data_IF_454227510967
#
_entry.id   IF_454227510967
#
_cell.length_a   1.000
_cell.length_b   1.000
_cell.length_c   1.000
_cell.angle_alpha   90.00
_cell.angle_beta   90.00
_cell.angle_gamma   90.00
#
_symmetry.space_group_name_H-M   'P 1'
#
loop_
_entity.id
_entity.type
_entity.pdbx_description
1 polymer ?
#
# COMPACT_ATOMS: atom_id res chain seq x y z
N UNK A 1 16.46 15.04 -13.27
CA UNK A 1 15.66 15.16 -14.58
C UNK A 1 14.52 14.45 -14.32
N UNK A 2 13.14 15.02 -14.82
CA UNK A 2 12.03 14.04 -14.36
C UNK A 2 11.39 13.22 -15.49
N UNK A 3 11.26 12.08 -15.42
CA UNK A 3 10.70 11.03 -16.21
C UNK A 3 9.09 10.96 -16.25
N UNK A 4 8.22 11.95 -16.81
CA UNK A 4 6.92 11.19 -16.84
C UNK A 4 6.60 10.34 -17.68
N UNK A 5 5.99 9.24 -17.56
CA UNK A 5 5.25 7.95 -18.82
C UNK A 5 3.57 8.19 -18.29
N UNK A 6 2.98 8.09 -19.70
CA UNK A 6 1.65 7.86 -19.88
C UNK A 6 1.53 6.22 -19.69
N UNK A 7 1.25 5.61 -18.84
CA UNK A 7 0.41 4.02 -19.24
C UNK A 7 -0.94 3.91 -18.70
N UNK A 8 -1.45 3.03 -20.33
CA UNK A 8 -2.53 3.07 -19.46
C UNK A 8 -2.97 1.96 -18.00
N UNK A 9 -4.51 2.39 -17.42
CA UNK A 9 -4.63 2.65 -16.00
C UNK A 9 -4.30 0.91 -15.75
N UNK A 10 -4.80 -0.07 -16.72
CA UNK A 10 -5.66 -1.41 -16.30
C UNK A 10 -4.22 -2.53 -16.63
N UNK A 11 -3.53 -1.67 -17.42
CA UNK A 11 -2.00 -2.47 -17.29
C UNK A 11 -1.12 -2.83 -16.04
N UNK A 12 -0.78 -3.88 -15.54
CA UNK A 12 0.40 -3.89 -14.69
C UNK A 12 1.76 -3.05 -14.69
N UNK A 13 1.61 -2.57 -13.49
CA UNK A 13 2.22 -1.28 -13.82
C UNK A 13 4.07 -1.93 -12.89
N UNK A 14 4.81 -2.16 -13.50
CA UNK A 14 6.44 -2.56 -13.00
C UNK A 14 7.35 -0.82 -13.12
N UNK A 15 8.23 -0.32 -11.84
CA UNK A 15 8.31 0.71 -11.86
C UNK A 15 9.64 0.68 -10.99
N UNK A 16 11.06 0.69 -11.27
CA UNK A 16 12.20 0.91 -10.24
C UNK A 16 12.96 1.77 -10.44
N UNK A 17 13.40 2.25 -9.18
CA UNK A 17 13.95 3.45 -9.26
C UNK A 17 14.76 3.28 -8.34
N UNK A 18 16.37 4.08 -8.44
CA UNK A 18 17.44 4.10 -7.42
C UNK A 18 16.71 5.30 -6.56
N UNK A 19 16.66 6.51 -6.39
CA UNK A 19 16.80 7.95 -5.76
C UNK A 19 15.55 8.70 -5.70
N UNK A 20 14.80 8.54 -7.11
CA UNK A 20 13.68 9.17 -7.53
C UNK A 20 12.43 8.78 -6.88
N UNK A 21 11.78 9.69 -7.00
CA UNK A 21 10.73 9.39 -6.66
C UNK A 21 9.46 8.48 -7.49
N UNK A 22 8.45 7.75 -6.81
CA UNK A 22 8.05 6.18 -7.92
C UNK A 22 6.48 7.17 -7.35
N UNK A 23 5.79 7.43 -8.57
CA UNK A 23 4.20 8.05 -8.31
C UNK A 23 3.39 7.18 -9.23
N UNK A 24 2.65 6.27 -8.28
CA UNK A 24 1.46 5.51 -9.79
C UNK A 24 0.05 6.05 -8.38
N UNK A 25 -0.78 6.43 -9.09
CA UNK A 25 -2.36 7.26 -8.23
C UNK A 25 -3.17 6.23 -9.27
N UNK A 26 -4.53 6.15 -8.83
CA UNK A 26 -6.01 5.19 -8.96
C UNK A 26 -5.16 4.67 -9.75
N UNK A 27 -4.29 3.37 -9.49
CA UNK A 27 -4.35 2.27 -11.12
C UNK A 27 -5.35 1.23 -10.91
N UNK A 28 -5.67 0.96 -11.99
CA UNK A 28 -7.02 -0.12 -12.62
C UNK A 28 -6.33 -1.10 -11.85
N UNK A 29 -5.10 -1.81 -12.69
CA UNK A 29 -4.27 -2.92 -12.98
C UNK A 29 -3.13 -2.71 -11.55
N UNK A 30 -2.53 -3.92 -11.10
CA UNK A 30 -1.42 -4.22 -10.26
C UNK A 30 -0.16 -3.13 -10.40
N UNK A 31 0.15 -2.66 -9.32
CA UNK A 31 1.53 -1.85 -9.16
C UNK A 31 2.60 -2.86 -8.47
N UNK A 32 3.81 -3.16 -9.24
CA UNK A 32 4.84 -3.40 -8.43
C UNK A 32 5.86 -2.07 -8.42
N UNK A 33 6.63 -1.85 -7.01
CA UNK A 33 7.42 -0.64 -6.99
C UNK A 33 8.53 -1.02 -6.36
N UNK A 34 9.84 -0.49 -7.19
CA UNK A 34 11.12 -1.15 -5.89
C UNK A 34 11.80 0.45 -6.11
N UNK A 35 12.24 1.34 -4.82
CA UNK A 35 13.62 1.77 -4.76
C UNK A 35 14.24 1.94 -3.76
N UNK A 36 15.83 1.93 -4.10
CA UNK A 36 16.53 2.20 -2.77
C UNK A 36 16.15 3.71 -1.90
N UNK A 37 16.35 4.22 -2.06
CA UNK A 37 16.09 5.34 -0.86
C UNK A 37 15.12 6.77 -1.83
N UNK A 38 14.76 6.80 -2.97
CA UNK A 38 13.25 7.44 -3.02
C UNK A 38 12.38 6.60 -2.50
N UNK A 39 10.99 8.27 -2.05
CA UNK A 39 9.67 7.65 -1.96
C UNK A 39 8.92 6.91 -2.76
N UNK A 40 7.87 6.16 -2.33
CA UNK A 40 6.99 5.33 -3.38
C UNK A 40 5.78 5.87 -2.78
N UNK A 41 4.56 6.55 -3.39
CA UNK A 41 3.54 6.78 -3.48
C UNK A 41 2.62 6.08 -4.36
N UNK A 42 2.05 5.14 -4.02
CA UNK A 42 1.58 4.21 -4.76
C UNK A 42 0.03 3.92 -4.52
N UNK A 43 -0.75 3.97 -5.24
CA UNK A 43 -2.65 3.60 -5.22
C UNK A 43 -3.05 2.82 -6.09
N UNK A 44 -3.65 1.71 -5.95
CA UNK A 44 -4.54 0.59 -6.90
C UNK A 44 -6.19 0.28 -6.34
N UNK A 45 -6.21 -0.22 -7.10
CA UNK A 45 -7.86 -0.68 -7.29
C UNK A 45 -7.13 -2.27 -7.12
N UNK A 46 -6.26 -3.00 -7.76
CA UNK A 46 -5.71 -4.01 -7.50
C UNK A 46 -4.72 -4.01 -6.36
N UNK A 47 -3.77 -5.30 -6.55
CA UNK A 47 -2.45 -5.63 -6.03
C UNK A 47 -1.54 -4.99 -5.90
N UNK A 48 -0.98 -4.44 -4.80
CA UNK A 48 0.10 -3.38 -4.38
C UNK A 48 1.79 -4.23 -3.51
N UNK A 49 2.65 -4.07 -4.87
CA UNK A 49 3.66 -4.90 -4.30
C UNK A 49 4.73 -3.75 -4.18
N UNK A 50 5.43 -3.30 -3.17
CA UNK A 50 6.01 -2.06 -2.83
C UNK A 50 7.50 -2.38 -1.91
N UNK A 51 8.17 -1.93 -2.85
CA UNK A 51 9.86 -2.41 -1.65
C UNK A 51 10.26 -1.28 -1.40
N UNK A 52 11.38 -1.09 -0.44
CA UNK A 52 12.08 0.28 -0.50
C UNK A 52 13.38 0.01 0.79
N UNK A 53 14.49 0.14 0.77
CA UNK A 53 15.53 0.22 1.43
C UNK A 53 15.34 1.36 2.67
N UNK A 54 15.43 2.30 2.31
CA UNK A 54 15.43 3.14 2.85
C UNK A 54 14.36 4.42 2.64
N UNK A 55 13.58 4.80 1.95
CA UNK A 55 12.53 5.42 1.34
C UNK A 55 11.28 5.45 1.87
N UNK A 56 10.72 6.30 2.17
CA UNK A 56 8.97 6.52 2.48
C UNK A 56 8.18 6.18 1.55
N UNK A 57 7.32 4.96 2.19
CA UNK A 57 6.08 4.69 1.44
C UNK A 57 5.10 5.14 2.12
N UNK A 58 4.38 5.61 0.58
CA UNK A 58 2.64 5.76 1.04
C UNK A 58 1.76 4.95 0.35
N UNK A 59 1.27 3.98 0.76
CA UNK A 59 0.51 3.02 0.21
C UNK A 59 -1.06 2.84 0.08
N UNK A 60 -2.08 3.15 -1.12
CA UNK A 60 -3.33 3.01 -0.56
C UNK A 60 -4.17 2.41 -1.34
N UNK A 61 -4.45 1.53 -0.77
CA UNK A 61 -5.45 -0.38 -1.44
C UNK A 61 -6.87 0.53 -1.54
N UNK A 62 -7.74 0.65 -2.88
CA UNK A 62 -8.82 1.50 -3.19
C UNK A 62 -9.83 0.71 -3.51
N UNK A 63 -9.70 -0.85 -3.61
CA UNK A 63 -11.06 -1.53 -3.24
C UNK A 63 -10.83 -2.41 -1.91
N UNK A 64 -11.87 -2.95 -2.06
CA UNK A 64 -12.75 -3.95 -0.71
C UNK A 64 -12.33 -5.05 -0.97
N UNK A 65 -11.67 -5.21 -2.03
CA UNK A 65 -11.54 -6.67 -2.15
C UNK A 65 -10.86 -6.66 -3.53
N UNK A 66 -9.57 -7.31 -3.66
CA UNK A 66 -8.77 -7.81 -4.98
C UNK A 66 -7.65 -8.79 -4.64
N UNK A 67 -7.35 -9.95 -5.97
CA UNK A 67 -6.66 -10.73 -6.22
C UNK A 67 -5.19 -10.88 -5.76
N UNK A 68 -4.70 -11.64 -5.45
CA UNK A 68 -3.43 -12.01 -4.79
C UNK A 68 -3.04 -11.21 -3.39
N UNK A 69 -1.62 -11.18 -3.40
CA UNK A 69 -1.19 -10.64 -2.18
C UNK A 69 -0.60 -9.17 -2.20
N UNK A 70 -1.08 -8.58 -1.26
CA UNK A 70 -0.65 -6.73 -1.82
C UNK A 70 0.77 -6.96 -0.79
N UNK A 71 1.72 -6.52 -0.74
CA UNK A 71 2.68 -6.36 0.26
C UNK A 71 3.24 -4.91 0.30
N UNK A 72 4.27 -4.93 1.33
CA UNK A 72 5.04 -3.34 1.46
C UNK A 72 5.92 -3.29 2.56
N UNK A 73 7.01 -3.49 1.61
CA UNK A 73 7.94 -3.70 2.55
C UNK A 73 8.84 -1.99 2.40
N UNK A 74 9.56 -2.39 3.83
CA UNK A 74 10.75 -1.29 4.01
C UNK A 74 11.84 -2.05 5.21
N UNK A 75 13.03 -1.50 4.51
CA UNK A 75 14.32 -1.48 5.56
C UNK A 75 14.36 -0.92 6.84
N UNK A 76 14.17 0.80 6.35
CA UNK A 76 14.65 1.62 7.43
C UNK A 76 13.74 2.91 6.90
N UNK A 77 12.62 2.73 5.66
CA UNK A 77 11.59 4.17 5.75
C UNK A 77 10.53 4.00 6.49
N UNK A 78 9.86 5.05 6.60
CA UNK A 78 8.45 5.02 7.05
C UNK A 78 7.17 4.65 5.88
N UNK A 79 6.42 3.53 6.29
CA UNK A 79 4.96 2.95 6.02
C UNK A 79 3.97 3.73 6.34
N UNK A 80 3.58 4.21 5.47
CA UNK A 80 1.55 4.95 5.76
C UNK A 80 1.08 3.74 4.82
N UNK A 81 0.30 2.60 5.53
CA UNK A 81 -0.71 1.96 4.03
C UNK A 81 -2.03 2.37 4.79
N UNK A 82 -3.30 2.78 3.82
CA UNK A 82 -4.22 3.13 3.96
C UNK A 82 -5.13 1.50 3.29
N UNK A 83 -6.11 1.47 4.57
CA UNK A 83 -6.31 -0.08 4.45
C UNK A 83 -7.83 0.27 4.49
N UNK A 84 -8.73 -0.45 2.81
CA UNK A 84 -9.97 -0.36 3.15
C UNK A 84 -10.99 -1.59 3.92
N UNK A 85 -11.24 -0.96 5.11
CA UNK A 85 -11.58 -1.78 6.15
C UNK A 85 -12.95 -2.55 5.83
N UNK A 86 -13.73 -1.90 4.71
CA UNK A 86 -14.94 -2.62 4.80
C UNK A 86 -14.92 -3.59 3.66
N UNK A 87 -13.57 -3.96 3.67
CA UNK A 87 -13.38 -4.99 2.76
C UNK A 87 -12.84 -6.61 3.32
N UNK A 88 -12.93 -7.58 2.58
CA UNK A 88 -12.47 -8.85 2.64
C UNK A 88 -11.12 -9.04 3.20
N UNK A 89 -10.67 -8.60 4.57
CA UNK A 89 -8.93 -7.81 4.77
C UNK A 89 -8.34 -9.01 5.64
N UNK A 90 -7.54 -9.75 5.15
CA UNK A 90 -6.32 -10.29 5.96
C UNK A 90 -5.16 -9.27 6.11
N UNK A 91 -5.08 -8.86 7.37
CA UNK A 91 -4.01 -7.85 7.61
C UNK A 91 -3.03 -8.35 8.27
N UNK A 92 -1.95 -8.08 8.16
CA UNK A 92 -0.66 -8.20 8.94
C UNK A 92 0.21 -7.63 8.91
N UNK A 93 0.63 -6.81 9.58
CA UNK A 93 2.09 -5.97 9.74
C UNK A 93 3.01 -5.98 10.79
N UNK A 94 4.01 -5.87 10.70
CA UNK A 94 5.16 -5.76 11.54
C UNK A 94 6.05 -5.18 11.75
N UNK A 95 6.92 -4.59 12.53
CA UNK A 95 8.04 -3.60 12.36
C UNK A 95 9.00 -3.84 13.79
N UNK A 96 10.18 -3.50 13.34
CA UNK A 96 11.14 -3.55 14.75
C UNK A 96 10.90 -2.02 15.21
N UNK A 97 10.53 -0.92 14.13
CA UNK A 97 10.65 0.16 14.49
C UNK A 97 8.69 0.35 15.46
N UNK A 98 8.61 1.61 15.43
CA UNK A 98 7.18 2.03 15.71
C UNK A 98 6.23 1.39 15.17
N UNK A 99 4.66 0.74 15.97
CA UNK A 99 3.95 0.75 14.76
C UNK A 99 2.19 1.65 15.45
N UNK A 100 1.87 2.02 14.69
CA UNK A 100 0.50 2.77 15.55
C UNK A 100 -0.53 2.79 14.17
N UNK A 101 -2.27 2.37 14.64
CA UNK A 101 -3.12 2.41 14.34
C UNK A 101 -4.11 3.51 14.27
N UNK A 102 -5.10 4.00 13.57
CA UNK A 102 -6.36 5.01 13.76
C UNK A 102 -7.07 4.41 13.69
N UNK A 103 -7.30 3.01 13.68
CA UNK A 103 -8.41 2.36 13.85
C UNK A 103 -8.43 1.37 14.80
N UNK A 104 -9.32 0.37 15.32
CA UNK A 104 -9.21 -0.08 16.43
C UNK A 104 -8.19 -1.98 16.73
N UNK A 105 -7.45 -1.44 15.70
CA UNK A 105 -6.54 -3.04 15.75
C UNK A 105 -5.62 -2.81 17.03
N UNK A 106 -5.26 -3.63 17.86
CA UNK A 106 -4.32 -3.89 18.10
C UNK A 106 -3.14 -4.61 18.21
N UNK A 107 -1.82 -3.60 18.72
CA UNK A 107 -1.04 -3.47 18.31
C UNK A 107 0.09 -3.98 19.84
N UNK A 108 0.71 -5.53 19.10
CA UNK A 108 1.46 -6.38 19.93
C UNK A 108 3.31 -6.30 20.53
N UNK A 109 3.77 -5.87 21.20
CA UNK A 109 4.84 -6.20 21.12
C UNK A 109 5.80 -7.35 20.90
N UNK A 110 7.03 -7.62 19.94
CA UNK A 110 7.10 -8.86 19.67
C UNK A 110 8.64 -9.60 20.49
N UNK A 111 8.95 -10.69 20.37
CA UNK A 111 10.05 -10.98 21.80
C UNK A 111 11.54 -10.59 21.38
N UNK A 112 11.31 -10.30 19.89
CA UNK A 112 12.40 -9.99 19.44
C UNK A 112 13.05 -7.98 19.10
N UNK A 113 12.16 -7.43 19.76
CA UNK A 113 11.94 -6.32 19.91
C UNK A 113 11.01 -5.62 18.66
N UNK A 114 10.28 -4.72 18.66
CA UNK A 114 9.28 -4.26 17.60
C UNK A 114 8.12 -4.42 18.35
N UNK A 115 7.19 -4.48 17.23
CA UNK A 115 5.72 -4.75 17.15
C UNK A 115 5.05 -5.20 16.05
N UNK A 116 4.08 -5.47 16.33
CA UNK A 116 3.39 -6.39 15.18
C UNK A 116 1.69 -6.37 15.82
N UNK A 117 0.74 -6.48 14.38
CA UNK A 117 -0.48 -6.40 14.48
C UNK A 117 -1.05 -7.16 13.72
N UNK A 118 -1.97 -8.05 14.00
CA UNK A 118 -2.89 -8.92 12.72
C UNK A 118 -4.54 -8.77 13.07
N UNK A 119 -4.94 -8.47 12.04
CA UNK A 119 -6.82 -8.82 11.90
C UNK A 119 -7.20 -9.40 10.77
N UNK A 120 -8.38 -9.75 10.81
CA UNK A 120 -9.22 -10.43 9.64
C UNK A 120 -10.26 -9.31 9.78
N UNK A 121 -11.33 -8.82 8.49
CA UNK A 121 -11.94 -8.49 8.05
C UNK A 121 -12.82 -9.16 7.16
N UNK A 122 -13.78 -9.51 7.13
CA UNK A 122 -14.74 -9.73 6.87
C UNK A 122 -14.15 -11.43 6.56
N UNK A 123 -14.30 -12.32 5.22
CA UNK A 123 -13.76 -13.44 4.87
C UNK A 123 -12.14 -13.63 5.00
N UNK A 124 -11.43 -12.16 4.73
CA UNK A 124 -10.28 -12.16 4.78
C UNK A 124 -9.74 -12.65 3.64
N UNK A 125 -10.23 -13.09 2.43
CA UNK A 125 -9.54 -12.90 1.44
C UNK A 125 -8.56 -12.15 0.42
N UNK A 126 -8.09 -11.20 1.07
CA UNK A 126 -7.38 -10.18 0.21
C UNK A 126 -6.68 -9.98 1.11
N UNK A 127 -5.34 -10.53 1.05
CA UNK A 127 -4.17 -10.37 2.22
C UNK A 127 -3.15 -8.87 1.98
N UNK A 128 -2.91 -8.60 2.93
CA UNK A 128 -2.29 -7.30 2.90
C UNK A 128 -0.74 -7.43 4.23
N UNK A 129 0.06 -7.62 3.45
CA UNK A 129 1.28 -7.91 4.38
C UNK A 129 1.94 -6.09 4.48
N UNK A 130 2.41 -5.67 5.74
CA UNK A 130 2.79 -4.59 5.92
C UNK A 130 4.51 -4.94 6.77
N UNK A 131 5.10 -4.74 6.27
CA UNK A 131 6.58 -5.01 6.82
C UNK A 131 7.74 -3.92 7.23
N UNK A 132 8.44 -3.40 7.78
CA UNK A 132 9.23 -2.70 8.28
C UNK A 132 10.34 -3.06 8.90
N UNK A 133 11.75 -3.74 8.99
CA UNK A 133 12.43 -4.01 9.69
C UNK A 133 13.54 -2.74 10.87
N UNK A 134 12.92 -1.70 10.55
CA UNK A 134 13.14 -1.01 12.16
C UNK A 134 12.59 0.70 11.37
N UNK A 135 12.18 0.52 10.62
CA UNK A 135 10.75 2.09 9.61
C UNK A 135 9.83 2.13 10.56
N UNK A 136 9.00 3.29 10.89
CA UNK A 136 8.06 3.24 11.78
C UNK A 136 6.64 3.05 10.38
N UNK A 137 5.64 2.08 11.16
CA UNK A 137 4.45 1.47 10.10
C UNK A 137 2.79 2.15 10.74
N UNK A 138 2.40 2.89 10.27
CA UNK A 138 1.39 3.69 10.46
C UNK A 138 0.51 3.08 9.64
N UNK A 139 -0.77 2.31 10.13
CA UNK A 139 -2.00 1.76 9.24
C UNK A 139 -2.83 2.54 9.65
N UNK A 140 -3.64 3.39 8.27
CA UNK A 140 -5.09 4.71 8.65
C UNK A 140 -5.96 3.58 7.66
N UNK A 141 -7.23 4.11 8.07
CA UNK A 141 -8.36 3.49 7.62
C UNK A 141 -8.37 4.30 6.33
N UNK A 142 -8.40 3.63 4.81
CA UNK A 142 -9.11 4.13 3.90
C UNK A 142 -10.07 4.58 3.96
N UNK A 143 -11.16 5.89 3.67
CA UNK A 143 -12.64 6.50 3.45
C UNK A 143 -12.13 5.80 1.97
N UNK A 144 -13.08 4.97 1.22
CA UNK A 144 -13.55 4.72 0.14
C UNK A 144 -14.55 5.73 -0.35
N UNK A 145 -14.58 6.91 -0.44
CA UNK A 145 -15.35 7.79 -1.71
C UNK A 145 -15.99 6.72 -2.81
N UNK A 146 -17.32 6.81 -3.47
CA UNK A 146 -17.77 6.55 -4.32
C UNK A 146 -17.14 6.99 -5.45
N UNK A 147 -16.80 6.39 -6.77
CA UNK A 147 -16.48 6.67 -7.90
C UNK A 147 -17.41 7.88 -8.19
N UNK A 148 -17.29 9.20 -8.20
CA UNK A 148 -17.81 10.00 -9.36
C UNK A 148 -18.04 8.94 -10.42
N UNK A 149 -19.11 8.35 -11.23
CA UNK A 149 -19.00 8.13 -12.71
C UNK A 149 -18.13 8.41 -13.61
N UNK A 150 -17.58 7.95 -14.45
CA UNK A 150 -16.87 8.23 -15.76
C UNK A 150 -18.40 8.69 -16.36
N UNK A 151 -19.01 9.89 -16.36
CA UNK A 151 -19.65 10.31 -17.39
C UNK A 151 -18.90 10.02 -18.93
N UNK A 152 -18.87 9.13 -19.43
CA UNK A 152 -18.49 9.10 -21.00
C UNK A 152 -19.81 9.70 -21.76
N UNK A 153 -19.66 11.13 -22.04
CA UNK A 153 -20.65 12.27 -22.77
C UNK A 153 -19.78 11.67 -24.03
N UNK A 154 -20.66 11.17 -24.70
CA UNK A 154 -20.37 10.48 -26.67
C UNK A 154 -21.09 12.00 -26.80
N UNK A 155 -20.29 12.18 -27.74
CA UNK A 155 -20.85 13.45 -28.70
C UNK A 155 -20.58 13.44 -29.93
N UNK A 156 -21.69 12.97 -30.55
CA UNK A 156 -22.27 12.97 -32.38
C UNK A 156 -21.30 13.57 -33.02
#
# INVERSE_FOLDING_TARGET
YDMAAYVPRSLNLILNGARDRVDARKRLGPVTARSTSGPINASSYARLDLSTDTGAIKAAILAERWSGDSRIRSDSGRIIALVPLSGDIALSAETGGRLSTDFGLSVHPRDKGGYSAAARYGSGTSKLQVYSDSGEVILEHAVLLEQDGDSSGEVD
#
